data_IF_480284147620
#
_entry.id   IF_480284147620
#
_cell.length_a   1.000
_cell.length_b   1.000
_cell.length_c   1.000
_cell.angle_alpha   90.00
_cell.angle_beta   90.00
_cell.angle_gamma   90.00
#
_symmetry.space_group_name_H-M   'P 1'
#
loop_
_entity.id
_entity.type
_entity.pdbx_description
1 polymer ?
#
# COMPACT_ATOMS: atom_id res chain seq x y z
N UNK A 1 -3.85 -0.03 -6.91
CA UNK A 1 -5.11 0.45 -7.53
C UNK A 1 -4.63 0.11 -9.20
N UNK A 2 -4.39 1.12 -10.12
CA UNK A 2 -4.45 1.16 -11.12
C UNK A 2 -3.16 -0.61 -11.95
N UNK A 3 -2.61 -0.80 -11.18
CA UNK A 3 -2.12 -2.71 -11.59
C UNK A 3 -3.18 -3.35 -11.30
N UNK A 4 -3.83 -3.29 -9.74
CA UNK A 4 -4.62 -4.62 -9.27
C UNK A 4 -6.07 -4.52 -10.53
N UNK A 5 -6.41 -2.81 -10.98
CA UNK A 5 -8.12 -2.51 -11.85
C UNK A 5 -6.97 -3.99 -13.68
N UNK A 6 -5.96 -3.04 -13.66
CA UNK A 6 -5.43 -4.11 -14.75
C UNK A 6 -5.55 -5.70 -14.89
N UNK A 7 -5.55 -6.18 -13.45
CA UNK A 7 -5.59 -8.45 -13.78
C UNK A 7 -6.97 -8.35 -13.40
N UNK A 8 -8.41 -7.37 -13.02
CA UNK A 8 -9.38 -7.47 -13.38
C UNK A 8 -9.36 -7.40 -14.58
N UNK A 9 -9.79 -8.18 -15.56
CA UNK A 9 -10.16 -8.67 -17.29
C UNK A 9 -10.67 -7.59 -18.12
N UNK A 10 -10.29 -7.22 -19.04
CA UNK A 10 -11.17 -6.33 -19.99
C UNK A 10 -11.61 -5.20 -19.75
N UNK A 11 -12.81 -4.67 -18.35
CA UNK A 11 -13.14 -3.60 -18.21
C UNK A 11 -12.11 -2.64 -17.24
N UNK A 12 -10.94 -3.27 -16.53
CA UNK A 12 -10.25 -2.56 -15.66
C UNK A 12 -8.94 -1.26 -16.73
N UNK A 13 -8.36 -2.07 -17.83
CA UNK A 13 -7.27 -1.34 -18.80
C UNK A 13 -8.01 0.07 -18.57
N UNK A 14 -9.16 0.35 -19.50
CA UNK A 14 -10.45 1.87 -19.67
C UNK A 14 -10.17 2.50 -18.47
N UNK A 15 -10.18 1.92 -17.02
CA UNK A 15 -10.31 2.73 -15.84
C UNK A 15 -9.35 2.88 -16.02
N UNK A 16 -7.56 1.90 -15.22
CA UNK A 16 -6.66 2.38 -14.71
C UNK A 16 -6.10 3.35 -15.86
N UNK A 17 -6.16 3.08 -17.28
CA UNK A 17 -5.87 4.69 -17.86
C UNK A 17 -6.16 5.59 -17.72
N UNK A 18 -7.50 5.95 -17.71
CA UNK A 18 -8.07 7.15 -16.72
C UNK A 18 -7.58 7.55 -16.08
N UNK A 19 -7.30 6.81 -14.64
CA UNK A 19 -7.08 7.19 -13.50
C UNK A 19 -5.45 7.47 -13.37
N UNK A 20 -4.48 6.43 -14.62
CA UNK A 20 -3.27 7.05 -14.42
C UNK A 20 -2.63 8.61 -15.46
N UNK A 21 -3.86 8.53 -16.64
CA UNK A 21 -3.87 9.61 -17.40
C UNK A 21 -4.05 11.16 -15.98
N UNK A 22 -5.05 10.96 -15.53
CA UNK A 22 -4.95 12.08 -14.55
C UNK A 22 -3.92 12.20 -13.34
N UNK A 23 -3.20 11.11 -12.67
CA UNK A 23 -2.19 11.34 -11.98
C UNK A 23 -1.18 11.53 -13.37
N UNK A 24 -0.96 11.13 -14.35
CA UNK A 24 0.17 11.86 -15.13
C UNK A 24 0.02 13.02 -15.16
N UNK A 25 -1.10 13.73 -15.34
CA UNK A 25 -1.43 15.23 -15.52
C UNK A 25 -1.22 16.04 -14.42
N UNK A 26 -1.08 15.44 -13.04
CA UNK A 26 -1.27 15.56 -11.83
C UNK A 26 0.40 16.09 -11.34
N UNK A 27 0.94 14.93 -11.60
CA UNK A 27 2.46 14.68 -11.19
C UNK A 27 3.11 14.28 -12.47
N UNK A 28 3.43 15.50 -13.36
CA UNK A 28 3.72 14.59 -14.94
C UNK A 28 5.65 14.36 -14.10
N UNK A 29 5.86 12.83 -14.32
CA UNK A 29 7.14 12.49 -14.22
C UNK A 29 7.63 11.78 -12.73
N UNK A 30 6.08 11.02 -12.04
CA UNK A 30 6.33 10.33 -11.38
C UNK A 30 6.61 9.07 -11.71
N UNK A 31 7.94 8.32 -10.92
CA UNK A 31 8.16 6.86 -11.88
C UNK A 31 7.43 6.07 -11.36
N UNK A 32 6.14 6.16 -10.53
CA UNK A 32 5.02 4.85 -9.97
C UNK A 32 4.27 5.00 -11.31
N UNK A 33 3.85 6.13 -12.21
CA UNK A 33 2.67 6.55 -12.58
C UNK A 33 3.35 5.95 -14.05
N UNK A 34 4.17 6.51 -14.18
CA UNK A 34 5.58 5.66 -15.70
C UNK A 34 5.27 4.25 -16.03
N UNK A 35 6.28 3.54 -14.98
CA UNK A 35 6.34 2.32 -14.51
C UNK A 35 4.95 1.70 -14.74
N UNK A 36 3.83 2.02 -14.26
CA UNK A 36 2.39 1.39 -14.28
C UNK A 36 1.77 1.65 -15.58
N UNK A 37 2.27 2.68 -16.36
CA UNK A 37 1.56 3.11 -17.81
C UNK A 37 2.41 2.29 -18.55
N UNK A 38 3.82 1.98 -18.39
CA UNK A 38 4.56 0.94 -19.05
C UNK A 38 3.80 -0.83 -18.84
N UNK A 39 3.60 -1.01 -17.73
CA UNK A 39 2.95 -2.20 -17.60
C UNK A 39 1.29 -2.20 -18.45
N UNK A 40 0.82 -1.46 -18.59
CA UNK A 40 -0.70 -1.55 -19.32
C UNK A 40 -0.17 -1.21 -20.76
N UNK A 41 0.23 -0.43 -21.15
CA UNK A 41 1.05 -0.73 -22.96
C UNK A 41 1.40 -1.98 -23.23
N UNK A 42 2.31 -2.33 -22.07
CA UNK A 42 2.75 -4.02 -22.61
C UNK A 42 1.42 -5.37 -22.38
N UNK A 43 0.77 -4.75 -21.60
CA UNK A 43 -0.72 -5.69 -21.46
C UNK A 43 -1.37 -5.70 -23.08
N UNK A 44 -1.50 -4.42 -23.86
CA UNK A 44 -1.85 -3.90 -24.53
C UNK A 44 -0.80 -4.49 -25.92
N UNK A 45 0.26 -4.60 -25.49
CA UNK A 45 0.66 -5.11 -26.52
C UNK A 45 1.79 -4.04 -27.48
N UNK A 46 1.72 -2.87 -26.89
CA UNK A 46 2.16 -1.68 -27.62
C UNK A 46 3.68 -1.84 -26.61
N UNK A 47 4.73 -2.52 -27.27
CA UNK A 47 5.97 -2.98 -26.69
C UNK A 47 6.80 -1.83 -26.78
N UNK A 48 7.06 -0.98 -27.95
CA UNK A 48 7.45 0.19 -27.58
C UNK A 48 7.40 0.92 -27.12
N UNK A 49 6.05 1.53 -26.94
CA UNK A 49 5.59 2.25 -25.85
C UNK A 49 5.41 1.98 -24.18
N UNK A 50 5.45 0.81 -23.78
CA UNK A 50 5.71 0.61 -22.92
C UNK A 50 6.98 0.33 -22.70
N UNK A 51 8.58 0.29 -23.36
CA UNK A 51 9.64 0.16 -23.34
C UNK A 51 10.01 1.96 -23.05
N UNK A 52 9.19 2.48 -23.62
CA UNK A 52 9.74 4.07 -23.08
C UNK A 52 9.42 4.94 -22.23
N UNK A 53 8.25 3.85 -21.50
CA UNK A 53 7.87 4.43 -20.02
C UNK A 53 8.73 3.86 -19.08
N UNK A 54 8.81 2.55 -19.35
CA UNK A 54 9.80 2.12 -18.42
C UNK A 54 11.52 2.56 -18.02
N UNK A 55 11.83 3.13 -19.47
CA UNK A 55 12.69 3.74 -19.53
C UNK A 55 12.79 5.12 -18.91
N UNK A 56 11.62 6.36 -18.90
CA UNK A 56 11.46 7.06 -18.84
C UNK A 56 11.41 7.19 -16.87
N UNK A 57 10.59 5.85 -16.54
CA UNK A 57 10.60 5.59 -14.70
C UNK A 57 11.85 5.59 -14.20
N UNK A 58 13.29 5.18 -14.94
CA UNK A 58 14.02 4.08 -14.56
C UNK A 58 15.33 5.28 -14.45
N UNK A 59 14.89 6.54 -15.55
CA UNK A 59 15.73 7.63 -15.40
C UNK A 59 15.52 8.66 -13.83
N UNK A 60 14.49 8.35 -13.57
CA UNK A 60 13.37 8.62 -12.52
C UNK A 60 14.14 7.66 -11.01
N UNK A 61 14.03 6.79 -10.97
CA UNK A 61 14.23 5.89 -10.06
C UNK A 61 15.68 5.03 -10.35
N UNK A 62 16.68 5.46 -10.84
CA UNK A 62 17.72 4.56 -11.62
C UNK A 62 17.98 3.54 -10.68
N UNK A 63 18.06 3.68 -9.65
CA UNK A 63 18.49 2.01 -8.48
C UNK A 63 17.32 1.54 -8.36
N UNK A 64 16.13 1.55 -9.18
CA UNK A 64 15.05 0.21 -9.07
C UNK A 64 15.80 -0.82 -10.05
N UNK A 65 15.48 -1.95 -8.85
CA UNK A 65 15.72 -3.82 -9.73
C UNK A 65 14.61 -3.77 -10.77
N UNK A 66 13.27 -3.86 -10.54
CA UNK A 66 12.03 -3.98 -11.02
C UNK A 66 12.22 -3.16 -12.60
N UNK A 67 12.44 -2.01 -12.63
CA UNK A 67 12.61 -1.00 -13.74
C UNK A 67 13.49 -1.33 -14.65
N UNK A 68 14.49 -2.05 -13.65
CA UNK A 68 15.86 -2.16 -14.74
C UNK A 68 15.69 -3.85 -15.50
N UNK A 69 14.85 -4.91 -14.82
CA UNK A 69 14.60 -5.64 -15.31
C UNK A 69 13.46 -5.73 -16.64
N UNK A 70 12.34 -4.71 -16.33
CA UNK A 70 11.38 -4.40 -17.57
C UNK A 70 11.65 -3.79 -18.64
N UNK A 71 12.88 -2.65 -18.41
CA UNK A 71 13.17 -1.99 -19.47
C UNK A 71 14.57 -3.35 -20.21
N UNK A 72 14.58 -4.32 -19.62
CA UNK A 72 15.40 -5.52 -20.06
C UNK A 72 14.81 -6.18 -20.74
N UNK A 73 13.79 -6.38 -20.54
CA UNK A 73 12.28 -7.36 -20.99
C UNK A 73 12.33 -6.86 -22.23
N UNK A 74 11.85 -5.33 -22.50
CA UNK A 74 11.36 -4.32 -23.30
C UNK A 74 12.63 -4.24 -24.48
N UNK A 75 13.55 -4.30 -24.19
CA UNK A 75 14.74 -4.54 -24.98
C UNK A 75 15.09 -5.71 -26.04
N UNK A 76 14.47 -6.94 -25.36
CA UNK A 76 14.35 -8.13 -25.26
C UNK A 76 13.23 -7.94 -26.95
N UNK A 77 11.75 -7.70 -26.39
CA UNK A 77 10.95 -8.08 -26.93
C UNK A 77 10.93 -6.85 -28.09
N UNK A 78 11.64 -6.01 -28.45
CA UNK A 78 11.91 -5.24 -29.45
C UNK A 78 12.90 -5.27 -30.61
N UNK A 79 13.87 -6.59 -29.84
CA UNK A 79 15.22 -6.94 -30.75
C UNK A 79 16.65 -6.44 -30.13
N UNK A 80 16.32 -5.78 -28.89
CA UNK A 80 17.60 -4.92 -28.70
C UNK A 80 18.23 -5.70 -27.59
N UNK A 81 18.32 -7.13 -27.97
CA UNK A 81 19.49 -7.93 -27.35
C UNK A 81 20.60 -7.22 -26.72
N UNK A 82 21.51 -6.70 -27.32
CA UNK A 82 22.83 -6.46 -27.01
C UNK A 82 22.72 -5.78 -25.80
N UNK A 83 21.31 -4.48 -25.51
CA UNK A 83 21.67 -3.39 -24.58
C UNK A 83 20.44 -4.11 -23.56
N UNK A 84 20.24 -4.96 -23.69
CA UNK A 84 19.42 -5.55 -22.28
C UNK A 84 20.29 -6.21 -21.32
N UNK A 85 21.49 -6.55 -21.70
CA UNK A 85 22.45 -7.34 -20.94
C UNK A 85 22.62 -6.41 -19.48
N UNK A 86 23.33 -5.20 -19.63
CA UNK A 86 23.55 -4.20 -18.53
C UNK A 86 22.63 -3.99 -17.39
N UNK A 87 21.39 -3.93 -18.05
CA UNK A 87 20.19 -3.76 -17.60
C UNK A 87 19.94 -5.14 -16.55
N UNK A 88 20.07 -6.33 -16.80
CA UNK A 88 19.57 -7.61 -16.29
C UNK A 88 20.98 -7.73 -15.42
N UNK A 89 21.95 -7.32 -15.39
CA UNK A 89 23.22 -7.08 -15.01
C UNK A 89 22.70 -6.19 -13.76
N UNK A 90 22.54 -5.11 -13.42
CA UNK A 90 21.80 -4.10 -12.27
C UNK A 90 20.68 -4.90 -11.92
N UNK A 91 19.70 -5.55 -12.64
CA UNK A 91 18.65 -6.00 -11.96
C UNK A 91 19.26 -7.18 -10.71
N UNK A 92 20.30 -8.22 -10.74
CA UNK A 92 20.36 -9.17 -9.90
C UNK A 92 21.15 -8.29 -9.38
N UNK A 93 22.59 -7.13 -9.19
CA UNK A 93 22.92 -6.62 -8.34
C UNK A 93 22.36 -5.83 -7.43
N UNK A 94 21.03 -5.32 -7.83
CA UNK A 94 19.87 -4.25 -6.75
C UNK A 94 19.38 -5.25 -5.85
N UNK A 95 18.89 -6.37 -6.68
CA UNK A 95 17.68 -7.26 -6.45
C UNK A 95 18.18 -8.59 -6.73
N UNK A 96 18.97 -9.52 -5.92
CA UNK A 96 19.87 -11.02 -5.95
C UNK A 96 17.99 -12.04 -6.13
N UNK A 97 16.98 -11.53 -5.77
CA UNK A 97 15.59 -12.40 -5.79
C UNK A 97 14.92 -12.60 -6.90
N UNK A 98 14.85 -11.75 -7.99
CA UNK A 98 14.19 -11.81 -8.99
C UNK A 98 15.04 -12.55 -9.43
N UNK A 99 14.07 -13.48 -9.86
CA UNK A 99 14.73 -15.23 -10.49
C UNK A 99 14.55 -14.99 -11.54
N UNK A 100 13.47 -14.38 -12.55
CA UNK A 100 13.77 -13.60 -13.88
C UNK A 100 14.41 -13.29 -14.28
N UNK A 101 15.28 -12.22 -13.61
CA UNK A 101 16.49 -11.82 -14.23
C UNK A 101 17.60 -12.63 -14.14
N UNK A 102 17.81 -13.78 -13.36
CA UNK A 102 19.09 -14.50 -12.77
C UNK A 102 18.39 -15.70 -14.28
N UNK A 103 17.61 -16.10 -14.91
CA UNK A 103 16.96 -16.74 -16.11
C UNK A 103 17.37 -16.04 -17.26
N UNK A 104 16.92 -14.94 -17.05
CA UNK A 104 17.38 -14.01 -18.55
C UNK A 104 19.01 -13.63 -18.93
N UNK A 105 19.71 -13.76 -17.59
CA UNK A 105 20.99 -12.99 -17.34
C UNK A 105 21.91 -14.40 -18.09
N UNK A 106 21.70 -15.37 -17.79
CA UNK A 106 22.28 -16.69 -18.28
C UNK A 106 22.09 -17.03 -19.91
N UNK A 107 20.93 -16.63 -20.25
CA UNK A 107 20.52 -16.76 -21.82
C UNK A 107 21.42 -15.61 -22.24
N UNK A 108 21.24 -14.27 -21.72
CA UNK A 108 22.14 -13.32 -22.46
C UNK A 108 23.90 -13.42 -22.71
N UNK A 109 24.09 -13.95 -20.95
CA UNK A 109 25.63 -14.31 -21.23
C UNK A 109 26.06 -15.61 -22.11
N UNK A 110 25.66 -16.70 -22.13
CA UNK A 110 25.33 -18.12 -23.26
C UNK A 110 25.59 -17.38 -24.34
N UNK A 111 24.62 -16.66 -24.81
CA UNK A 111 24.38 -15.64 -26.54
C UNK A 111 25.93 -15.07 -26.71
N UNK A 112 26.41 -14.08 -25.64
CA UNK A 112 27.96 -13.20 -25.51
C UNK A 112 28.85 -14.26 -24.92
N UNK A 113 29.35 -15.66 -25.00
CA UNK A 113 30.07 -16.73 -24.97
C UNK A 113 30.61 -16.48 -23.49
N UNK A 114 29.93 -15.90 -22.57
CA UNK A 114 30.28 -15.83 -21.29
C UNK A 114 29.67 -16.69 -20.42
N UNK A 115 30.22 -18.48 -21.36
CA UNK A 115 29.49 -19.64 -20.30
C UNK A 115 29.60 -19.91 -19.13
N UNK A 116 30.70 -19.65 -18.59
CA UNK A 116 31.09 -19.92 -17.25
C UNK A 116 30.04 -19.13 -15.98
N UNK A 117 29.98 -17.34 -16.46
CA UNK A 117 28.88 -16.72 -15.83
C UNK A 117 27.62 -17.36 -16.09
N UNK A 118 27.19 -17.64 -17.12
CA UNK A 118 25.95 -18.23 -17.31
C UNK A 118 25.46 -18.89 -16.34
N UNK A 119 26.37 -20.72 -16.58
CA UNK A 119 26.43 -22.01 -15.76
C UNK A 119 26.02 -21.20 -13.95
N UNK A 120 27.03 -20.09 -13.34
CA UNK A 120 26.67 -19.81 -11.87
C UNK A 120 25.50 -19.18 -12.15
N UNK A 121 24.86 -18.17 -12.90
CA UNK A 121 23.35 -17.21 -13.12
C UNK A 121 22.11 -18.35 -12.88
N UNK A 122 22.46 -19.73 -13.67
CA UNK A 122 21.58 -20.47 -14.01
C UNK A 122 21.47 -21.37 -12.67
N UNK A 123 22.53 -21.74 -12.17
CA UNK A 123 23.00 -22.11 -10.21
C UNK A 123 21.85 -21.60 -9.44
N UNK A 124 22.08 -19.68 -9.85
CA UNK A 124 21.52 -19.17 -8.43
C UNK A 124 19.59 -18.91 -9.04
N UNK A 125 19.42 -19.16 -10.43
CA UNK A 125 18.45 -19.34 -10.81
C UNK A 125 17.75 -20.62 -9.98
N UNK A 126 18.41 -21.68 -10.34
CA UNK A 126 17.70 -23.04 -9.74
C UNK A 126 17.42 -23.07 -8.64
N UNK A 127 18.45 -22.30 -7.20
CA UNK A 127 18.61 -22.33 -6.02
C UNK A 127 17.66 -21.54 -5.46
N UNK A 128 16.63 -20.31 -6.44
CA UNK A 128 16.23 -19.61 -6.52
C UNK A 128 14.67 -20.50 -6.48
N UNK A 129 14.31 -21.18 -7.52
CA UNK A 129 13.36 -21.95 -7.82
C UNK A 129 13.05 -23.15 -6.47
N UNK A 130 14.02 -23.82 -5.93
CA UNK A 130 14.23 -24.55 -5.10
C UNK A 130 13.98 -24.15 -3.94
N UNK A 131 14.28 -23.31 -3.31
CA UNK A 131 14.15 -22.31 -2.10
C UNK A 131 13.19 -21.67 -1.81
N UNK A 132 12.29 -21.43 -2.49
CA UNK A 132 11.26 -20.48 -2.76
C UNK A 132 11.78 -19.03 -2.39
N UNK A 133 12.56 -18.70 -2.72
CA UNK A 133 13.26 -17.33 -2.08
C UNK A 133 13.51 -16.07 -3.62
N UNK A 134 13.09 -17.23 -4.59
CA UNK A 134 12.98 -16.21 -5.79
C UNK A 134 11.71 -15.76 -6.29
N UNK A 135 12.09 -14.32 -6.16
CA UNK A 135 10.34 -13.52 -6.35
C UNK A 135 10.43 -13.56 -8.22
N UNK A 136 9.05 -14.06 -8.93
CA UNK A 136 8.85 -14.07 -9.96
C UNK A 136 8.12 -12.25 -10.25
N UNK A 137 8.32 -12.15 -11.82
CA UNK A 137 8.11 -11.17 -12.04
C UNK A 137 7.12 -11.17 -13.07
N UNK A 138 5.85 -10.97 -12.74
CA UNK A 138 4.54 -11.50 -13.77
C UNK A 138 3.55 -10.42 -13.76
N UNK A 139 2.59 -10.26 -14.24
CA UNK A 139 1.57 -9.22 -14.57
C UNK A 139 0.69 -9.30 -13.49
N UNK A 140 0.47 -10.08 -12.13
CA UNK A 140 0.05 -9.62 -11.12
C UNK A 140 1.08 -9.08 -10.34
N UNK A 141 -0.14 -8.00 -9.46
CA UNK A 141 0.11 -6.80 -9.07
C UNK A 141 1.17 -7.34 -8.05
N UNK A 142 1.36 -8.40 -7.14
CA UNK A 142 2.53 -8.32 -6.70
C UNK A 142 3.70 -8.66 -6.70
N UNK A 143 3.86 -9.04 -7.62
CA UNK A 143 5.06 -9.69 -8.78
C UNK A 143 5.98 -8.27 -9.73
N UNK A 144 4.63 -7.46 -9.69
CA UNK A 144 5.32 -5.98 -10.26
C UNK A 144 6.38 -5.16 -9.70
N UNK A 145 6.77 -5.17 -8.19
CA UNK A 145 7.86 -4.31 -7.78
C UNK A 145 7.48 -3.30 -7.03
N UNK A 146 8.56 -2.31 -6.33
CA UNK A 146 7.78 -1.66 -5.57
C UNK A 146 7.10 -0.13 -6.10
N UNK A 147 7.70 0.01 -7.62
CA UNK A 147 6.92 1.39 -8.18
C UNK A 147 5.30 0.46 -9.09
N UNK A 148 4.70 -0.19 -8.66
CA UNK A 148 3.59 -0.86 -8.81
C UNK A 148 2.82 -0.30 -7.44
N UNK A 149 3.48 -0.84 -6.57
CA UNK A 149 2.70 -1.19 -5.27
C UNK A 149 1.90 0.67 -4.71
N UNK A 150 0.40 0.20 -4.11
CA UNK A 150 -0.09 1.21 -3.94
C UNK A 150 0.59 1.73 -2.72
N UNK A 151 1.37 3.13 -2.61
CA UNK A 151 1.70 3.65 -1.03
C UNK A 151 0.51 5.10 -0.96
N UNK A 152 -0.06 5.04 0.30
CA UNK A 152 -1.15 5.72 0.87
C UNK A 152 -0.08 7.24 0.89
N UNK A 153 0.71 7.09 1.62
CA UNK A 153 1.76 7.88 2.43
C UNK A 153 2.64 8.97 1.24
N UNK A 154 2.09 9.78 0.77
CA UNK A 154 2.65 10.94 0.01
C UNK A 154 2.59 12.11 0.38
N UNK A 155 4.37 12.41 0.94
CA UNK A 155 5.27 13.92 0.58
C UNK A 155 5.69 13.79 -0.05
N UNK A 156 5.41 14.83 -1.39
CA UNK A 156 6.59 15.54 -1.78
C UNK A 156 7.97 16.32 -1.29
N UNK A 157 8.59 16.46 -0.52
CA UNK A 157 9.66 17.77 -0.03
C UNK A 157 9.73 18.51 -1.44
N UNK A 158 9.20 19.54 -1.41
CA UNK A 158 9.58 20.63 -2.05
C UNK A 158 10.89 21.03 -2.12
N UNK A 159 11.80 21.23 -2.70
CA UNK A 159 13.35 21.78 -3.01
C UNK A 159 13.76 22.32 -0.89
N UNK A 160 14.00 22.25 -0.36
CA UNK A 160 14.87 22.56 0.75
C UNK A 160 16.21 22.98 0.67
N UNK A 161 16.50 24.74 0.47
CA UNK A 161 17.83 24.92 1.05
C UNK A 161 18.17 24.29 1.90
N UNK A 162 18.86 24.05 2.47
CA UNK A 162 19.45 23.65 3.54
C UNK A 162 20.19 24.54 4.30
N UNK A 163 19.44 25.59 4.64
CA UNK A 163 19.83 26.84 5.77
C UNK A 163 19.57 26.08 6.98
N UNK A 164 20.50 26.97 7.85
CA UNK A 164 20.51 26.50 9.35
C UNK A 164 18.87 26.27 9.72
N UNK A 165 18.00 25.19 9.53
CA UNK A 165 16.85 25.17 9.90
C UNK A 165 16.38 24.79 11.97
N UNK A 166 17.04 25.70 12.60
CA UNK A 166 16.01 25.59 13.64
C UNK A 166 15.05 25.12 13.46
N UNK A 167 14.33 24.15 13.29
CA UNK A 167 12.91 24.02 12.73
C UNK A 167 12.18 24.53 14.34
N UNK A 168 11.57 25.45 14.65
CA UNK A 168 11.10 26.32 15.27
C UNK A 168 9.42 26.24 14.49
N UNK A 169 8.53 25.13 15.13
CA UNK A 169 7.00 25.29 14.83
C UNK A 169 7.02 26.29 15.42
N UNK A 170 5.58 26.66 14.70
CA UNK A 170 4.97 28.06 14.98
C UNK A 170 3.42 27.06 16.10
N UNK A 171 3.30 28.24 17.02
CA UNK A 171 2.08 27.90 17.83
C UNK A 171 1.09 27.30 16.97
N UNK A 172 0.76 26.29 17.59
CA UNK A 172 -0.35 25.10 16.77
C UNK A 172 -1.61 25.77 17.02
N UNK A 173 -2.20 25.63 15.58
CA UNK A 173 -3.40 25.97 15.00
C UNK A 173 -4.49 25.23 15.80
N UNK A 174 -5.30 25.74 16.41
CA UNK A 174 -6.48 24.76 17.29
C UNK A 174 -8.30 24.68 16.23
N UNK A 175 -8.38 23.82 15.75
CA UNK A 175 -9.14 23.35 14.53
C UNK A 175 -10.51 22.73 15.52
N UNK A 176 -10.28 21.62 16.36
CA UNK A 176 -11.65 21.39 17.48
C UNK A 176 -11.41 22.00 18.98
N UNK A 177 -12.48 22.52 19.34
CA UNK A 177 -12.65 22.29 20.92
C UNK A 177 -12.03 21.15 21.80
N UNK A 178 -12.27 20.90 22.63
CA UNK A 178 -11.95 19.59 23.67
C UNK A 178 -13.08 18.86 23.66
N UNK A 179 -12.93 17.54 23.19
CA UNK A 179 -14.17 16.92 23.56
C UNK A 179 -13.99 15.87 24.43
N UNK A 180 -15.51 15.80 25.25
CA UNK A 180 -15.59 15.35 26.20
C UNK A 180 -15.77 13.35 26.15
N UNK A 181 -14.16 12.99 26.12
CA UNK A 181 -13.77 11.38 25.53
C UNK A 181 -12.88 11.17 25.44
N UNK A 182 -12.16 12.18 24.87
CA UNK A 182 -10.62 12.23 24.36
C UNK A 182 -10.84 12.57 22.60
N UNK A 183 -10.05 12.33 21.81
CA UNK A 183 -10.13 12.83 20.86
C UNK A 183 -10.56 12.16 19.64
N UNK A 184 -11.68 12.81 18.91
CA UNK A 184 -12.57 12.22 17.88
C UNK A 184 -11.65 10.98 16.89
N UNK A 185 -12.24 10.48 15.95
CA UNK A 185 -11.91 9.75 14.67
C UNK A 185 -11.30 10.86 14.04
N UNK A 186 -10.31 10.49 13.34
CA UNK A 186 -10.01 11.66 12.34
C UNK A 186 -9.24 10.97 11.01
N UNK A 187 -9.20 11.83 9.47
CA UNK A 187 -8.40 11.25 8.79
C UNK A 187 -7.45 12.24 7.67
N UNK A 188 -6.69 11.60 7.14
CA UNK A 188 -6.73 12.80 6.05
C UNK A 188 -7.07 11.97 5.06
N UNK A 189 -7.94 12.74 3.82
CA UNK A 189 -8.75 12.13 2.85
C UNK A 189 -8.61 13.45 1.81
N UNK A 190 -7.90 12.63 0.75
CA UNK A 190 -8.15 13.11 -0.66
C UNK A 190 -9.45 12.97 -1.49
N UNK A 191 -10.66 13.64 -1.31
CA UNK A 191 -11.83 13.21 -2.19
C UNK A 191 -12.12 13.61 -2.82
N UNK A 192 -11.45 14.68 -3.21
CA UNK A 192 -11.31 15.39 -4.69
C UNK A 192 -10.58 14.68 -5.56
N UNK A 193 -9.36 14.50 -5.74
CA UNK A 193 -8.32 13.77 -6.20
C UNK A 193 -7.47 15.04 -6.36
N UNK A 194 -7.43 15.97 -6.03
CA UNK A 194 -6.25 17.07 -6.12
C UNK A 194 -4.47 16.79 -5.70
N UNK A 195 -4.15 15.61 -4.74
CA UNK A 195 -3.42 15.25 -4.05
C UNK A 195 -3.07 15.64 -3.06
N UNK A 196 -4.24 16.68 -1.92
CA UNK A 196 -3.69 17.32 -1.24
C UNK A 196 -4.76 17.16 -0.08
N UNK A 197 -4.53 16.48 1.01
CA UNK A 197 -5.42 16.22 1.70
C UNK A 197 -6.19 16.96 2.64
N UNK A 198 -7.85 17.03 2.63
CA UNK A 198 -8.83 17.56 3.95
C UNK A 198 -8.38 16.53 5.22
N UNK A 199 -8.54 17.11 6.00
CA UNK A 199 -8.90 16.68 7.50
C UNK A 199 -10.04 16.40 7.50
N UNK A 200 -10.47 15.21 7.54
CA UNK A 200 -12.10 14.67 8.25
C UNK A 200 -11.83 14.59 9.55
N UNK A 201 -13.30 15.22 10.12
CA UNK A 201 -13.32 14.73 11.48
C UNK A 201 -14.51 14.22 12.47
N UNK A 202 -14.70 13.06 12.13
CA UNK A 202 -16.12 12.42 12.72
C UNK A 202 -16.38 12.85 14.60
N UNK A 203 -17.63 12.57 14.61
CA UNK A 203 -18.38 12.76 15.77
C UNK A 203 -19.53 13.13 15.62
N UNK A 204 -19.99 14.46 17.11
CA UNK A 204 -21.45 15.07 16.88
C UNK A 204 -21.55 16.13 16.02
N UNK A 205 -19.84 16.84 15.37
CA UNK A 205 -19.68 17.72 14.64
C UNK A 205 -19.27 17.33 13.63
N UNK A 206 -19.12 16.15 12.77
CA UNK A 206 -18.78 15.85 11.73
C UNK A 206 -17.95 16.91 10.70
N UNK A 207 -16.52 16.80 10.40
CA UNK A 207 -16.64 18.39 9.67
C UNK A 207 -15.62 17.87 8.73
N UNK A 208 -15.30 18.34 7.23
CA UNK A 208 -13.96 18.59 6.48
C UNK A 208 -13.23 19.48 6.47
N UNK A 209 -11.98 19.46 6.84
CA UNK A 209 -10.77 21.29 7.02
C UNK A 209 -10.11 20.70 5.76
N UNK A 210 -10.14 21.96 4.98
CA UNK A 210 -8.54 22.45 4.33
C UNK A 210 -7.32 22.66 4.80
N UNK A 211 -6.32 22.02 4.70
CA UNK A 211 -4.96 22.58 5.38
C UNK A 211 -3.78 22.84 4.63
N UNK A 212 -4.35 23.45 3.32
CA UNK A 212 -3.40 23.88 2.19
C UNK A 212 -2.95 25.00 2.34
N UNK A 213 -3.28 26.66 3.17
CA UNK A 213 -3.23 27.31 3.55
C UNK A 213 -3.09 27.89 5.33
N UNK A 214 -4.12 28.08 5.89
CA UNK A 214 -5.17 28.01 6.96
C UNK A 214 -6.02 27.16 6.72
N UNK A 215 -6.14 26.39 8.33
CA UNK A 215 -7.24 25.56 8.59
C UNK A 215 -8.48 26.43 8.04
N UNK A 216 -9.42 26.09 7.23
CA UNK A 216 -10.76 26.06 7.12
C UNK A 216 -11.77 25.31 6.74
N UNK A 217 -12.77 25.24 7.56
CA UNK A 217 -13.95 24.19 7.61
C UNK A 217 -14.50 24.55 5.90
N UNK A 218 -14.57 23.78 4.98
CA UNK A 218 -14.75 23.20 3.89
C UNK A 218 -16.19 22.74 3.97
N UNK A 219 -16.62 21.85 4.64
CA UNK A 219 -18.07 21.35 5.03
C UNK A 219 -18.11 20.71 6.01
N UNK A 220 -19.40 19.66 5.86
CA UNK A 220 -20.60 19.34 6.79
C UNK A 220 -20.64 17.70 6.25
N UNK A 221 -19.77 16.58 7.22
CA UNK A 221 -19.89 15.14 6.87
C UNK A 221 -21.16 14.44 7.74
N UNK A 222 -21.84 14.36 7.22
CA UNK A 222 -23.01 13.95 8.12
C UNK A 222 -23.03 12.44 8.34
N UNK A 223 -22.36 11.82 7.06
CA UNK A 223 -22.28 10.28 6.98
C UNK A 223 -21.56 9.98 8.52
N UNK A 224 -20.55 10.72 8.98
CA UNK A 224 -20.17 10.37 10.33
C UNK A 224 -20.18 10.96 11.14
N UNK A 225 -21.42 11.86 11.57
CA UNK A 225 -22.24 11.93 12.59
C UNK A 225 -22.26 10.99 13.84
N UNK A 226 -21.38 11.30 14.77
CA UNK A 226 -21.93 10.04 15.74
C UNK A 226 -21.33 8.76 15.53
N UNK A 227 -20.42 8.72 14.64
CA UNK A 227 -19.44 7.78 14.21
C UNK A 227 -18.45 7.33 15.20
N UNK A 228 -18.32 5.68 15.41
CA UNK A 228 -17.53 5.61 16.63
C UNK A 228 -15.35 5.59 16.00
N UNK A 229 -16.08 4.61 14.44
CA UNK A 229 -14.71 4.75 13.81
C UNK A 229 -14.72 4.53 12.52
N UNK A 230 -14.24 5.11 11.44
CA UNK A 230 -14.79 5.54 9.71
C UNK A 230 -13.28 4.65 8.94
N UNK A 231 -13.18 4.29 8.23
CA UNK A 231 -12.31 4.21 6.99
C UNK A 231 -12.74 4.57 5.69
N UNK A 232 -11.69 5.21 4.71
CA UNK A 232 -12.02 5.24 3.44
C UNK A 232 -11.16 4.74 2.65
N UNK A 233 -11.92 3.82 1.15
CA UNK A 233 -11.41 3.82 -0.06
C UNK A 233 -12.21 3.54 -0.63
N UNK A 234 -11.80 3.29 -2.05
CA UNK A 234 -13.31 3.11 -3.39
C UNK A 234 -12.90 2.23 -3.37
N UNK A 235 -14.08 1.44 -2.97
CA UNK A 235 -14.63 0.13 -2.59
C UNK A 235 -15.42 -0.52 -3.53
N UNK A 236 -15.93 0.33 -4.62
CA UNK A 236 -16.84 -0.22 -5.92
C UNK A 236 -15.92 0.38 -7.05
N UNK A 237 -15.03 0.42 -7.05
CA UNK A 237 -14.29 0.91 -8.07
C UNK A 237 -14.21 1.98 -9.15
N UNK A 238 -14.79 2.88 -8.78
CA UNK A 238 -15.69 4.32 -9.56
C UNK A 238 -14.71 5.11 -9.99
N UNK A 239 -13.33 5.14 -9.34
CA UNK A 239 -12.26 6.21 -8.60
C UNK A 239 -12.82 6.86 -7.80
N UNK A 240 -13.67 7.22 -6.73
CA UNK A 240 -14.13 8.01 -5.66
C UNK A 240 -14.03 7.47 -4.95
N UNK A 241 -13.35 8.28 -3.78
CA UNK A 241 -13.50 7.51 -2.50
C UNK A 241 -14.75 7.36 -1.22
N UNK A 242 -15.00 6.20 -1.55
CA UNK A 242 -16.38 5.86 -0.51
C UNK A 242 -15.87 5.55 0.51
N UNK A 243 -17.24 5.76 1.73
CA UNK A 243 -16.42 5.87 3.32
C UNK A 243 -17.44 4.61 3.76
N UNK A 244 -16.71 3.87 4.86
CA UNK A 244 -17.12 3.00 6.16
C UNK A 244 -17.26 3.58 7.11
N UNK A 245 -18.44 3.69 8.02
CA UNK A 245 -18.76 4.55 8.74
C UNK A 245 -19.06 3.63 9.73
N UNK A 246 -18.26 3.48 11.04
CA UNK A 246 -19.51 2.32 12.01
C UNK A 246 -19.81 3.60 13.30
N UNK A 247 -21.52 3.05 13.66
CA UNK A 247 -21.93 3.43 14.68
C UNK A 247 -21.45 2.82 16.02
N UNK A 248 -21.15 1.66 16.47
CA UNK A 248 -20.53 0.57 17.30
C UNK A 248 -21.64 -0.40 17.52
N UNK A 249 -22.92 -0.43 16.31
CA UNK A 249 -23.26 -1.89 16.05
C UNK A 249 -23.06 -2.41 15.04
N UNK A 250 -22.98 -1.39 13.52
CA UNK A 250 -22.81 -1.98 12.41
C UNK A 250 -21.97 -1.33 11.57
N UNK A 251 -21.37 -1.44 10.68
CA UNK A 251 -20.90 -0.78 9.71
C UNK A 251 -21.75 -0.35 8.30
N UNK A 252 -21.75 0.58 8.55
CA UNK A 252 -22.00 0.88 6.86
C UNK A 252 -21.07 1.66 5.69
N UNK A 253 -21.20 1.07 4.54
CA UNK A 253 -20.49 1.35 3.43
C UNK A 253 -21.65 2.04 2.51
N UNK A 254 -21.22 3.32 2.04
CA UNK A 254 -21.35 4.87 1.88
C UNK A 254 -21.08 5.00 0.10
N UNK A 255 -21.88 5.25 -0.64
CA UNK A 255 -21.10 5.51 -1.82
C UNK A 255 -20.49 6.99 -2.01
N UNK A 256 -19.76 7.00 -2.85
CA UNK A 256 -18.91 8.54 -2.63
C UNK A 256 -19.07 9.02 -4.37
N UNK A 257 -19.77 10.45 -4.27
CA UNK A 257 -19.71 11.35 -5.73
C UNK A 257 -18.83 12.23 -5.45
N UNK A 258 -18.56 12.58 -6.92
CA UNK A 258 -17.07 13.35 -7.33
C UNK A 258 -17.36 14.81 -6.59
N UNK A 259 -16.24 15.42 -6.05
CA UNK A 259 -15.87 16.51 -5.74
C UNK A 259 -15.34 16.52 -4.26
N UNK A 260 -14.89 17.69 -3.59
CA UNK A 260 -14.34 18.21 -2.39
C UNK A 260 -15.03 17.67 -0.94
N UNK A 261 -16.22 17.88 -0.83
CA UNK A 261 -17.90 17.18 0.27
C UNK A 261 -18.30 16.16 -0.80
N UNK A 262 -17.78 15.06 -1.05
CA UNK A 262 -18.62 14.06 -1.96
C UNK A 262 -20.60 13.69 -0.63
N UNK A 263 -20.95 13.60 -2.11
CA UNK A 263 -22.78 12.79 -1.03
C UNK A 263 -22.23 11.95 -0.99
N UNK A 264 -22.98 11.22 0.06
CA UNK A 264 -22.82 9.91 1.13
C UNK A 264 -24.36 9.25 1.02
N UNK A 265 -24.92 9.79 0.10
CA UNK A 265 -26.41 9.12 0.03
C UNK A 265 -26.89 8.04 0.35
N UNK A 266 -26.09 7.29 -0.45
CA UNK A 266 -26.51 5.88 -0.89
C UNK A 266 -25.82 4.96 -0.12
N UNK A 267 -26.16 3.92 0.44
CA UNK A 267 -25.48 2.96 1.37
C UNK A 267 -25.44 1.99 -0.03
N UNK A 268 -24.12 1.36 -0.03
CA UNK A 268 -24.06 0.05 -0.82
C UNK A 268 -23.99 -1.41 -0.67
N UNK A 269 -23.60 -1.07 0.80
CA UNK A 269 -23.74 -2.47 1.80
C UNK A 269 -23.49 -1.74 3.76
N UNK A 270 -24.36 -3.06 4.28
CA UNK A 270 -24.26 -3.33 5.38
C UNK A 270 -23.53 -4.25 6.17
N UNK A 271 -22.54 -4.28 6.99
CA UNK A 271 -21.91 -5.05 7.93
C UNK A 271 -22.34 -5.40 9.17
N UNK A 272 -23.05 -6.18 10.07
CA UNK A 272 -23.11 -6.13 11.49
C UNK A 272 -21.85 -6.51 12.20
N UNK A 273 -21.35 -5.18 12.63
CA UNK A 273 -20.46 -5.43 13.50
C UNK A 273 -19.95 -4.23 14.51
N UNK A 274 -19.38 -4.31 15.48
CA UNK A 274 -18.98 -3.73 16.65
C UNK A 274 -17.91 -3.49 16.55
N UNK A 275 -16.92 -2.19 15.93
CA UNK A 275 -16.22 -2.29 15.05
C UNK A 275 -16.05 -0.64 15.66
N UNK A 276 -14.59 -0.97 16.74
CA UNK A 276 -13.87 -0.09 17.59
C UNK A 276 -12.54 1.05 16.82
N UNK A 277 -12.24 0.27 15.46
CA UNK A 277 -11.23 0.64 14.88
C UNK A 277 -11.61 -0.30 13.44
N UNK A 278 -11.34 0.31 12.11
CA UNK A 278 -11.64 -0.78 10.83
C UNK A 278 -10.63 -0.39 9.82
N UNK A 279 -10.27 -0.76 8.94
CA UNK A 279 -9.53 -0.58 7.84
C UNK A 279 -9.67 -1.11 6.79
N UNK A 280 -10.25 -0.68 5.47
CA UNK A 280 -9.93 -0.70 4.16
C UNK A 280 -8.66 -1.49 3.28
N UNK A 281 -8.21 -2.56 2.96
CA UNK A 281 -7.35 -2.93 2.42
C UNK A 281 -7.53 -4.21 1.00
N UNK A 282 -7.05 -4.50 0.65
CA UNK A 282 -6.95 -5.90 -0.51
C UNK A 282 -6.49 -6.98 0.13
N UNK A 283 -7.04 -7.74 0.89
CA UNK A 283 -6.39 -8.74 1.87
C UNK A 283 -6.74 -9.91 1.32
N UNK A 284 -7.43 -10.23 0.01
CA UNK A 284 -7.18 -11.78 -0.73
C UNK A 284 -6.09 -11.34 -1.62
N UNK A 285 -5.81 -10.28 -2.18
CA UNK A 285 -5.32 -9.41 -2.96
C UNK A 285 -6.43 -10.07 -4.64
N UNK A 286 -7.63 -10.13 -4.52
CA UNK A 286 -8.36 -10.28 -5.63
C UNK A 286 -8.55 -8.81 -6.00
N UNK A 287 -8.20 -7.65 -5.58
CA UNK A 287 -7.90 -5.89 -6.14
C UNK A 287 -9.14 -5.32 -5.72
N UNK A 288 -10.12 -5.62 -5.20
CA UNK A 288 -10.68 -4.80 -4.37
C UNK A 288 -10.27 -5.05 -2.51
N UNK A 289 -11.69 -3.89 -1.87
CA UNK A 289 -10.81 -3.23 -0.94
C UNK A 289 -11.99 -4.12 0.00
N UNK A 290 -11.17 -4.99 0.83
CA UNK A 290 -12.15 -5.33 1.62
C UNK A 290 -11.99 -4.61 3.07
N UNK A 291 -12.59 -5.19 4.51
CA UNK A 291 -12.87 -4.40 5.51
C UNK A 291 -12.35 -5.02 6.37
N UNK A 292 -11.85 -4.62 7.03
CA UNK A 292 -10.97 -5.87 8.39
C UNK A 292 -11.41 -4.55 9.54
N UNK A 293 -11.78 -5.04 10.90
CA UNK A 293 -12.51 -4.61 12.13
C UNK A 293 -12.00 -5.18 13.63
N UNK A 294 -11.53 -3.82 14.15
CA UNK A 294 -11.52 -4.35 15.79
C UNK A 294 -12.69 -4.04 16.64
N UNK A 295 -12.76 -5.00 17.29
CA UNK A 295 -13.72 -4.83 18.55
C UNK A 295 -13.36 -4.24 19.44
N UNK A 296 -11.77 -4.36 19.75
CA UNK A 296 -11.16 -4.06 21.14
C UNK A 296 -11.26 -5.01 22.50
N UNK A 297 -12.26 -6.10 22.29
CA UNK A 297 -12.62 -6.76 23.22
C UNK A 297 -12.11 -8.15 22.59
N UNK A 298 -12.33 -8.32 21.10
CA UNK A 298 -12.26 -9.75 20.60
C UNK A 298 -11.04 -10.02 19.91
N UNK A 299 -11.33 -11.20 19.04
CA UNK A 299 -10.16 -11.36 17.44
C UNK A 299 -10.74 -10.27 16.89
N UNK A 300 -9.72 -9.65 15.57
CA UNK A 300 -10.21 -9.33 14.31
C UNK A 300 -10.75 -9.85 13.49
N UNK A 301 -11.98 -8.98 13.02
CA UNK A 301 -13.03 -9.67 11.92
C UNK A 301 -12.53 -9.60 10.72
N UNK A 302 -13.25 -9.89 9.79
CA UNK A 302 -13.31 -9.47 8.45
C UNK A 302 -14.58 -9.52 7.60
N UNK A 303 -14.88 -8.68 6.67
CA UNK A 303 -15.51 -8.75 5.85
C UNK A 303 -15.20 -8.45 4.17
N UNK A 304 -15.51 -9.63 3.27
CA UNK A 304 -14.45 -9.44 1.99
C UNK A 304 -15.90 -8.72 1.42
N UNK A 305 -14.98 -8.06 0.11
CA UNK A 305 -16.09 -7.25 -0.21
C UNK A 305 -15.98 -8.34 -1.97
N UNK A 306 -16.71 -8.93 -2.76
CA UNK A 306 -17.36 -9.67 -3.35
C UNK A 306 -17.48 -9.06 -5.13
N UNK A 307 -17.73 -7.87 -4.94
CA UNK A 307 -18.15 -6.60 -6.29
C UNK A 307 -19.81 -6.95 -5.89
N UNK A 308 -20.99 -7.50 -4.52
CA UNK A 308 -21.94 -7.10 -4.80
C UNK A 308 -22.16 -6.86 -3.14
N UNK A 309 -21.47 -6.06 -2.43
CA UNK A 309 -21.11 -6.15 -1.31
C UNK A 309 -20.58 -7.11 -0.53
N UNK A 310 -20.89 -6.53 0.87
CA UNK A 310 -19.38 -7.29 1.91
C UNK A 310 -20.30 -8.71 2.57
N UNK A 311 -19.48 -9.74 2.65
CA UNK A 311 -19.35 -10.90 3.16
C UNK A 311 -18.61 -10.97 4.42
N UNK A 312 -19.30 -11.07 5.70
CA UNK A 312 -18.82 -11.50 6.44
C UNK A 312 -17.83 -12.60 6.84
N UNK A 313 -16.81 -12.91 7.45
CA UNK A 313 -15.53 -13.65 7.43
C UNK A 313 -16.03 -14.19 8.96
N UNK A 314 -16.97 -15.53 8.84
CA UNK A 314 -16.71 -15.63 10.96
C UNK A 314 -15.46 -17.02 11.10
N UNK A 315 -14.88 -17.72 9.63
CA UNK A 315 -14.49 -18.89 10.09
C UNK A 315 -13.11 -18.53 9.27
N UNK A 316 -12.19 -17.80 9.06
CA UNK A 316 -10.77 -17.83 9.07
C UNK A 316 -9.85 -18.70 10.41
N UNK A 317 -10.20 -20.10 9.95
CA UNK A 317 -9.93 -21.20 10.96
C UNK A 317 -8.23 -20.79 11.46
N UNK A 318 -7.28 -20.46 11.42
CA UNK A 318 -6.13 -19.91 11.85
C UNK A 318 -5.67 -18.65 12.57
N UNK A 319 -7.02 -18.01 12.70
CA UNK A 319 -7.25 -16.82 13.48
C UNK A 319 -8.15 -16.43 14.46
N UNK A 320 -8.73 -18.17 14.68
CA UNK A 320 -9.71 -18.09 15.57
C UNK A 320 -8.90 -18.44 17.17
N UNK A 321 -9.28 -16.78 18.19
CA UNK A 321 -9.48 -16.82 19.29
C UNK A 321 -8.36 -16.97 20.34
N UNK A 322 -7.78 -15.88 20.80
CA UNK A 322 -6.22 -15.86 21.56
C UNK A 322 -6.17 -14.08 22.29
N UNK A 323 -6.09 -13.40 21.30
CA UNK A 323 -5.54 -12.18 21.34
C UNK A 323 -6.81 -10.78 21.02
N UNK A 324 -7.17 -10.13 22.14
CA UNK A 324 -8.24 -8.93 22.30
C UNK A 324 -7.16 -8.10 20.87
N UNK A 325 -7.87 -7.53 19.84
CA UNK A 325 -7.85 -6.39 19.42
C UNK A 325 -8.10 -5.07 19.20
N UNK A 326 -7.27 -4.06 19.52
CA UNK A 326 -7.62 -2.69 19.72
C UNK A 326 -7.44 -1.54 18.45
N UNK A 327 -6.51 -1.90 17.82
CA UNK A 327 -6.26 -1.23 16.73
C UNK A 327 -5.83 -2.08 15.93
N UNK A 328 -5.62 -1.72 14.65
CA UNK A 328 -5.18 -1.92 12.81
C UNK A 328 -4.26 -1.20 12.87
N UNK A 329 -3.07 -1.80 12.72
CA UNK A 329 -1.57 -0.66 12.49
C UNK A 329 -1.45 -0.47 10.90
N UNK A 330 -1.72 -1.35 10.19
CA UNK A 330 -1.49 -1.48 9.02
C UNK A 330 -1.00 -2.68 8.33
N UNK A 331 -1.88 -3.44 7.02
CA UNK A 331 -2.18 -4.06 5.70
C UNK A 331 -0.62 -4.03 4.89
N UNK A 332 0.67 -5.09 5.01
CA UNK A 332 1.36 -4.67 4.29
C UNK A 332 2.62 -5.88 4.27
N UNK A 333 3.14 -6.36 3.62
CA UNK A 333 4.49 -7.31 3.31
C UNK A 333 5.41 -6.63 4.16
N UNK A 334 5.27 -7.75 5.61
CA UNK A 334 6.31 -7.12 6.77
C UNK A 334 7.91 -8.34 6.74
N UNK A 335 7.05 -9.57 6.27
CA UNK A 335 8.68 -10.62 5.71
C UNK A 335 9.04 -10.51 4.36
N UNK A 336 8.60 -9.45 3.58
CA UNK A 336 8.61 -9.78 2.19
C UNK A 336 8.66 -10.82 1.52
N UNK A 337 7.35 -11.57 1.05
CA UNK A 337 7.00 -13.04 1.06
C UNK A 337 5.82 -12.51 -0.13
N UNK A 338 5.77 -11.67 -0.19
CA UNK A 338 4.60 -10.96 -1.38
C UNK A 338 3.14 -11.35 -0.53
N UNK A 339 3.33 -11.97 0.33
CA UNK A 339 1.56 -11.80 0.94
C UNK A 339 1.53 -10.52 1.88
N UNK A 340 -0.25 -10.33 2.05
CA UNK A 340 -0.41 -8.97 2.71
C UNK A 340 -0.05 -9.09 4.41
N UNK A 341 0.29 -8.73 5.05
CA UNK A 341 0.48 -8.99 6.79
C UNK A 341 -0.35 -8.37 7.48
N UNK A 342 -0.72 -8.52 8.50
CA UNK A 342 -1.18 -7.51 9.41
C UNK A 342 -0.46 -7.04 10.62
N UNK A 343 -0.40 -6.20 10.41
CA UNK A 343 0.22 -5.45 11.84
C UNK A 343 -0.95 -5.03 12.76
N UNK A 344 -0.52 -5.41 13.98
CA UNK A 344 -1.89 -5.28 14.95
C UNK A 344 -1.73 -4.90 16.53
N UNK A 345 -2.18 -4.41 17.12
CA UNK A 345 -2.15 -3.86 18.64
C UNK A 345 -3.09 -4.68 19.16
N UNK A 346 -2.81 -5.21 20.54
CA UNK A 346 -3.92 -5.65 21.35
C UNK A 346 -3.26 -5.26 22.67
N UNK A 347 -2.94 -6.52 23.70
CA UNK A 347 -1.99 -5.99 24.74
C UNK A 347 -0.59 -5.76 24.52
N UNK A 348 -0.30 -6.23 23.47
CA UNK A 348 1.45 -6.42 22.97
C UNK A 348 0.96 -5.53 21.22
N UNK A 349 2.30 -5.08 21.06
CA UNK A 349 2.21 -5.50 19.22
C UNK A 349 2.82 -6.95 19.05
N UNK A 350 1.72 -6.85 17.65
CA UNK A 350 1.83 -8.33 17.09
C UNK A 350 1.87 -8.32 15.79
N UNK A 351 2.08 -9.20 14.98
CA UNK A 351 1.88 -9.36 13.68
C UNK A 351 1.18 -10.82 13.05
N UNK A 352 0.50 -10.74 11.60
CA UNK A 352 0.30 -12.41 11.52
C UNK A 352 0.48 -11.95 9.64
N UNK A 353 1.20 -13.36 9.71
CA UNK A 353 1.73 -13.18 8.03
C UNK A 353 0.61 -14.04 7.72
N UNK A 354 0.67 -13.36 6.28
CA UNK A 354 -0.66 -13.38 5.38
C UNK A 354 -0.25 -14.70 4.55
N UNK A 355 -0.88 -15.56 3.72
CA UNK A 355 -0.49 -16.53 2.96
C UNK A 355 -1.65 -16.09 1.96
N UNK A 356 -1.74 -17.11 0.58
CA UNK A 356 -2.57 -17.02 -0.75
C UNK A 356 -3.34 -17.32 -0.22
N UNK A 357 -4.93 -16.73 -0.29
CA UNK A 357 -6.05 -17.50 -0.81
C UNK A 357 -6.68 -17.00 0.86
N UNK A 358 -6.03 -15.64 1.32
CA UNK A 358 -6.44 -15.13 2.63
C UNK A 358 -6.47 -16.22 3.53
N UNK A 359 -5.17 -18.03 3.54
CA UNK A 359 -4.51 -18.23 4.75
C UNK A 359 -3.70 -17.37 5.68
N UNK A 360 -3.97 -16.57 6.33
CA UNK A 360 -3.45 -15.83 7.83
C UNK A 360 -2.79 -17.13 8.17
N UNK A 361 -1.58 -17.04 8.88
CA UNK A 361 -1.10 -18.19 9.71
C UNK A 361 -0.42 -17.29 10.65
N UNK A 362 -0.44 -18.02 11.99
CA UNK A 362 0.13 -17.32 13.58
C UNK A 362 1.75 -18.17 13.46
N UNK A 363 2.45 -17.13 12.94
CA UNK A 363 3.87 -17.57 12.38
C UNK A 363 4.11 -17.46 14.15
N UNK A 364 4.23 -18.80 14.70
CA UNK A 364 5.33 -18.95 16.33
C UNK A 364 6.75 -18.76 16.59
N UNK A 365 7.63 -18.74 15.34
CA UNK A 365 8.79 -18.29 14.91
C UNK A 365 9.18 -17.05 14.93
N UNK A 366 8.10 -15.96 14.44
CA UNK A 366 8.78 -14.38 14.70
C UNK A 366 7.99 -13.61 15.74
N UNK A 367 7.82 -14.29 16.69
CA UNK A 367 7.97 -13.76 17.96
C UNK A 367 9.01 -13.47 18.63
N UNK A 368 10.11 -12.44 18.97
CA UNK A 368 9.94 -11.00 19.45
C UNK A 368 9.34 -10.53 17.77
N UNK A 369 8.52 -9.41 16.70
CA UNK A 369 9.17 -8.92 16.19
C UNK A 369 10.33 -7.52 16.70
N UNK A 370 11.09 -7.84 17.64
CA UNK A 370 11.81 -7.06 18.22
C UNK A 370 12.88 -7.90 19.22
N UNK A 371 14.27 -7.46 18.82
CA UNK A 371 15.13 -8.51 20.48
C UNK A 371 15.37 -8.11 21.51
N UNK A 372 13.72 -7.23 22.17
CA UNK A 372 13.91 -6.68 22.99
C UNK A 372 12.49 -7.42 23.89
N UNK A 373 11.83 -8.29 23.46
CA UNK A 373 10.34 -8.95 23.89
C UNK A 373 9.17 -8.14 23.39
N UNK A 374 7.83 -8.09 24.31
CA UNK A 374 6.61 -7.39 23.95
C UNK A 374 7.08 -5.37 23.87
N UNK A 375 6.33 -5.43 22.57
CA UNK A 375 6.49 -3.58 22.44
C UNK A 375 4.89 -3.27 23.20
N UNK A 376 4.97 -2.63 24.27
CA UNK A 376 3.93 -1.57 24.70
C UNK A 376 3.85 -0.43 24.29
N UNK A 377 3.23 -0.15 23.15
CA UNK A 377 3.20 1.51 22.98
C UNK A 377 2.09 2.48 23.18
N UNK A 378 1.25 3.22 23.65
CA UNK A 378 0.74 4.49 23.34
C UNK A 378 0.40 4.85 22.14
N UNK A 379 1.19 4.65 21.38
CA UNK A 379 1.17 4.84 19.89
C UNK A 379 2.00 4.17 19.42
N UNK A 380 1.73 3.95 17.72
CA UNK A 380 2.73 3.15 17.26
C UNK A 380 2.07 3.71 15.16
N UNK A 381 3.34 4.08 14.69
CA UNK A 381 3.18 4.69 13.43
C UNK A 381 4.20 3.49 12.75
N UNK A 382 3.80 3.16 11.30
CA UNK A 382 4.59 2.78 10.73
C UNK A 382 5.00 3.52 9.54
N UNK A 383 6.08 4.04 9.10
CA UNK A 383 6.47 5.41 8.28
C UNK A 383 8.17 4.84 7.58
N UNK A 384 8.01 5.71 6.32
CA UNK A 384 9.59 5.47 6.37
C UNK A 384 10.21 7.22 6.68
N UNK A 385 10.96 7.01 7.62
CA UNK A 385 11.31 8.37 8.04
C UNK A 385 12.44 9.09 7.44
N UNK A 386 13.01 8.09 6.54
CA UNK A 386 14.72 8.76 5.61
C UNK A 386 14.22 8.59 4.38
N UNK A 387 13.19 8.39 4.14
CA UNK A 387 13.01 8.53 2.56
C UNK A 387 13.30 7.18 1.76
N UNK A 388 14.12 6.46 2.43
CA UNK A 388 14.48 5.23 1.84
C UNK A 388 13.82 3.82 0.89
N UNK A 389 12.98 4.37 0.69
CA UNK A 389 11.50 3.16 0.73
C UNK A 389 11.56 1.80 1.31
N UNK A 390 12.23 2.08 2.57
CA UNK A 390 11.75 0.99 3.65
C UNK A 390 11.38 1.64 4.78
N UNK A 391 9.93 1.04 5.68
CA UNK A 391 9.11 1.83 6.79
C UNK A 391 10.02 0.96 7.83
N UNK A 392 9.97 2.46 8.86
CA UNK A 392 10.60 2.27 10.14
C UNK A 392 9.29 2.06 10.97
N UNK A 393 9.32 2.01 12.31
CA UNK A 393 8.10 1.72 12.96
C UNK A 393 8.97 2.86 14.15
N UNK A 394 7.87 3.73 14.45
CA UNK A 394 7.86 5.11 15.35
C UNK A 394 6.89 4.28 16.39
N UNK A 395 7.74 4.85 17.86
CA UNK A 395 6.63 4.10 18.86
C UNK A 395 6.94 5.41 19.95
N UNK A 396 5.41 5.71 20.63
CA UNK A 396 5.43 6.31 21.95
C UNK A 396 5.46 5.19 22.89
N UNK A 397 6.00 5.33 23.49
CA UNK A 397 5.92 4.90 25.26
C UNK A 397 6.62 5.21 26.20
N UNK A 398 6.10 5.19 26.94
CA UNK A 398 6.13 6.39 28.17
C UNK A 398 6.69 7.64 28.24
N UNK A 399 6.39 7.99 27.42
CA UNK A 399 6.18 10.11 27.02
C UNK A 399 7.65 10.10 26.33
N UNK A 400 8.02 8.93 25.62
CA UNK A 400 9.58 8.45 24.71
C UNK A 400 9.28 8.30 23.30
N UNK A 401 9.11 9.23 22.35
CA UNK A 401 9.45 8.55 21.17
C UNK A 401 10.98 7.53 20.82
N UNK A 402 10.69 6.65 20.21
CA UNK A 402 11.50 6.01 19.49
C UNK A 402 11.24 5.62 18.06
N UNK A 403 12.23 4.99 17.78
CA UNK A 403 12.28 4.56 16.28
C UNK A 403 12.95 3.34 15.67
N UNK A 404 12.30 2.19 15.39
CA UNK A 404 13.16 0.95 14.99
C UNK A 404 13.19 0.88 13.64
N UNK A 405 14.09 0.58 13.11
CA UNK A 405 14.68 0.03 12.07
C UNK A 405 14.59 -1.54 11.46
N UNK A 406 14.08 -1.91 10.69
CA UNK A 406 14.22 -3.36 10.49
C UNK A 406 15.77 -3.45 10.01
N UNK A 407 15.78 -4.57 11.21
CA UNK A 407 17.55 -5.67 10.99
C UNK A 407 17.90 -5.71 9.17
N UNK A 408 18.66 -5.40 9.07
CA UNK A 408 19.70 -5.60 7.92
C UNK A 408 20.07 -7.67 8.31
N UNK A 409 19.14 -8.12 7.51
CA UNK A 409 19.64 -9.40 7.32
C UNK A 409 20.50 -9.75 6.44
#
# INVERSE_FOLDING_TARGET
>A
MAVAQLNQAEKGIDRALKSLTIADELNPNDPRVLYTLGIIHRFLGEEEAALADFQNALTRAPRDADCHYQVAIGLIRTGKNEEALPHFEMAVQLDPTIRGAWNNLQLAWRRAGRIEDADRALATFRDLESSGRGRAHSTTYTEQGKLAEAIRDWIIPGPTDPGPSSMVFQEPIRITKAHEGGAPPFALVDADLDCIPDLWIAGSDATAWDLTEAPEQVGSLTVLDGAVCFAIGDVDEDGIPDVASSDGDEVRIFHGTEGRTPDYSEVISTVKANASDMMLADIDMEGDLDLLMATGNGPIQFALNEGRGFRSVQDSPSLRGKQAVDRIIAVRDLDLDHDADLLLQGESLSWISGAPQWKYQENPEQRPLTVGGPIHASSILLVDVDGNLEQELVLLQQGKLSIQKRAAT
#
